data_IF_336105645526
#
_entry.id   IF_336105645526
#
_cell.length_a   1.000
_cell.length_b   1.000
_cell.length_c   1.000
_cell.angle_alpha   90.00
_cell.angle_beta   90.00
_cell.angle_gamma   90.00
#
_symmetry.space_group_name_H-M   'P 1'
#
loop_
_entity.id
_entity.type
_entity.pdbx_description
1 polymer ?
#
# COMPACT_ATOMS: atom_id res chain seq x y z
N UNK A 1 -14.91 -7.68 15.96
CA UNK A 1 -14.39 -7.71 14.70
C UNK A 1 -13.18 -6.91 14.30
N UNK A 2 -12.14 -7.44 14.52
CA UNK A 2 -10.55 -6.82 14.14
C UNK A 2 -10.06 -6.81 12.59
N UNK A 3 -10.01 -6.79 12.03
CA UNK A 3 -9.33 -6.90 10.56
C UNK A 3 -9.29 -5.69 10.16
N UNK A 4 -8.15 -5.50 9.09
CA UNK A 4 -7.73 -4.56 8.37
C UNK A 4 -6.19 -4.46 8.87
N UNK A 5 -5.29 -3.10 8.16
CA UNK A 5 -3.71 -3.16 8.03
C UNK A 5 -2.84 -2.54 9.40
N UNK A 6 -4.10 -1.88 10.58
CA UNK A 6 -2.93 -1.92 12.17
C UNK A 6 -3.38 -3.08 12.65
N UNK A 7 -4.15 -4.05 12.64
CA UNK A 7 -4.18 -5.26 12.86
C UNK A 7 -3.12 -5.81 13.70
N UNK A 8 -2.44 -6.22 15.04
CA UNK A 8 -1.84 -7.05 15.04
C UNK A 8 -1.66 -8.84 14.78
N UNK A 9 -0.55 -9.52 13.67
CA UNK A 9 -0.69 -10.26 13.12
C UNK A 9 0.63 -10.94 13.88
N UNK A 10 0.64 -12.61 13.61
CA UNK A 10 1.60 -13.18 13.90
C UNK A 10 2.03 -12.89 12.53
N UNK A 11 3.51 -13.08 12.57
CA UNK A 11 4.45 -13.20 11.17
C UNK A 11 4.05 -14.74 10.87
N UNK A 12 3.79 -15.19 9.83
CA UNK A 12 4.26 -16.47 8.95
C UNK A 12 5.73 -17.04 8.46
N UNK A 13 6.21 -16.03 8.66
CA UNK A 13 7.43 -16.48 8.53
C UNK A 13 8.39 -16.11 9.72
N UNK A 14 8.94 -17.74 10.33
CA UNK A 14 9.64 -17.89 11.16
C UNK A 14 11.05 -17.96 11.08
N UNK A 15 11.84 -16.80 11.35
CA UNK A 15 13.04 -16.96 11.14
C UNK A 15 14.00 -17.68 11.99
N UNK A 16 14.97 -18.81 11.05
CA UNK A 16 15.45 -19.91 11.92
C UNK A 16 16.19 -19.41 13.44
N UNK A 17 16.78 -17.71 13.34
CA UNK A 17 17.14 -17.09 15.00
C UNK A 17 16.31 -16.52 14.68
N UNK A 18 15.45 -16.04 16.23
CA UNK A 18 14.74 -15.18 16.26
C UNK A 18 16.08 -14.30 17.36
N UNK A 19 16.10 -13.04 16.79
CA UNK A 19 17.80 -12.11 17.19
C UNK A 19 16.39 -11.34 18.86
N UNK A 20 17.84 -11.30 19.55
CA UNK A 20 17.44 -10.20 20.64
C UNK A 20 17.43 -9.47 19.98
N UNK A 21 16.88 -8.64 21.21
CA UNK A 21 17.37 -6.61 21.01
C UNK A 21 18.55 -6.13 20.69
N UNK A 22 19.68 -6.59 21.11
CA UNK A 22 20.73 -5.73 20.73
C UNK A 22 21.23 -6.37 19.63
N UNK A 23 20.88 -7.96 19.41
CA UNK A 23 21.35 -8.36 17.86
C UNK A 23 20.74 -7.49 16.93
N UNK A 24 19.42 -7.08 17.55
CA UNK A 24 18.30 -6.07 16.26
C UNK A 24 19.02 -4.94 16.26
N UNK A 25 19.49 -3.89 17.46
CA UNK A 25 20.42 -2.80 17.75
C UNK A 25 21.54 -2.83 16.75
N UNK A 26 22.29 -3.84 16.44
CA UNK A 26 23.45 -4.21 15.87
C UNK A 26 23.08 -4.47 14.32
N UNK A 27 22.07 -4.98 14.13
CA UNK A 27 21.77 -5.31 12.35
C UNK A 27 21.09 -3.99 11.73
N UNK A 28 20.33 -3.23 12.63
CA UNK A 28 19.77 -1.46 12.01
C UNK A 28 21.27 -0.98 12.37
N UNK A 29 22.31 -0.80 12.81
CA UNK A 29 23.37 -0.04 12.73
C UNK A 29 24.03 -0.45 11.97
N UNK A 30 24.67 -1.80 11.32
CA UNK A 30 24.95 -2.28 10.20
C UNK A 30 24.13 -2.12 9.19
N UNK A 31 23.13 -2.28 9.14
CA UNK A 31 22.06 -1.37 7.93
C UNK A 31 22.18 -0.16 7.85
N UNK A 32 22.54 0.61 8.22
CA UNK A 32 22.59 2.21 8.34
C UNK A 32 24.56 2.70 7.38
N UNK A 33 25.15 1.92 7.67
CA UNK A 33 26.06 2.49 7.58
C UNK A 33 26.50 1.36 5.59
N UNK A 34 25.89 0.30 5.69
CA UNK A 34 26.09 -0.67 4.34
C UNK A 34 25.72 0.25 2.93
N UNK A 35 26.22 -0.59 2.05
CA UNK A 35 26.38 0.20 0.74
C UNK A 35 25.34 -1.50 0.10
N UNK A 36 26.03 -2.43 0.71
CA UNK A 36 25.50 -3.54 0.29
C UNK A 36 23.68 -3.63 0.12
N UNK A 37 23.23 -3.47 -0.49
CA UNK A 37 21.44 -3.99 -0.77
C UNK A 37 21.08 -5.50 -0.39
N UNK A 38 21.90 -6.30 -0.76
CA UNK A 38 21.79 -7.90 -0.07
C UNK A 38 21.70 -7.95 1.62
N UNK A 39 22.68 -7.30 1.84
CA UNK A 39 22.82 -7.60 3.02
C UNK A 39 22.16 -6.57 3.81
N UNK A 40 21.45 -5.51 3.64
CA UNK A 40 20.49 -4.77 3.44
C UNK A 40 19.31 -5.75 3.74
N UNK A 41 18.58 -5.78 2.88
CA UNK A 41 17.51 -6.93 2.57
C UNK A 41 17.63 -7.93 3.77
N UNK A 42 18.41 -8.77 3.35
CA UNK A 42 19.06 -9.54 4.37
C UNK A 42 18.37 -9.68 6.08
N UNK A 43 19.03 -8.07 6.67
CA UNK A 43 19.11 -7.30 7.67
C UNK A 43 18.03 -7.21 7.95
N UNK A 44 17.08 -6.78 6.91
CA UNK A 44 15.75 -6.02 6.87
C UNK A 44 14.73 -7.46 7.43
N UNK A 45 15.21 -8.49 6.68
CA UNK A 45 14.20 -9.68 7.01
C UNK A 45 14.34 -10.21 8.81
N UNK A 46 15.51 -9.78 9.07
CA UNK A 46 15.69 -10.24 10.22
C UNK A 46 15.47 -9.62 11.73
N UNK A 47 15.29 -8.41 10.88
CA UNK A 47 14.72 -7.06 12.07
C UNK A 47 13.13 -7.28 12.11
N UNK A 48 12.26 -7.90 11.27
CA UNK A 48 10.98 -7.92 10.55
C UNK A 48 10.21 -7.92 12.40
N UNK A 49 10.57 -8.73 12.99
CA UNK A 49 9.74 -8.36 13.99
C UNK A 49 10.07 -7.46 15.20
N UNK A 50 10.95 -7.18 15.31
CA UNK A 50 11.28 -6.04 15.69
C UNK A 50 10.73 -4.68 15.43
N UNK A 51 10.55 -4.59 13.92
CA UNK A 51 9.91 -3.61 13.32
C UNK A 51 8.41 -3.88 13.65
N UNK A 52 7.88 -4.76 13.37
CA UNK A 52 6.42 -4.68 13.54
C UNK A 52 5.79 -4.31 14.98
N UNK A 53 6.89 -4.66 16.09
CA UNK A 53 6.52 -4.33 17.43
C UNK A 53 6.29 -2.86 17.60
N UNK A 54 7.64 -2.04 16.69
CA UNK A 54 7.80 -0.57 17.31
C UNK A 54 6.56 -0.15 16.22
N UNK A 55 6.11 -0.71 15.36
CA UNK A 55 4.84 0.00 13.88
C UNK A 55 3.58 -0.17 14.74
N UNK A 56 3.26 -0.93 15.88
CA UNK A 56 2.14 -1.02 17.10
C UNK A 56 2.33 -0.55 17.85
N UNK A 57 3.35 -0.22 18.32
CA UNK A 57 3.62 1.00 19.22
C UNK A 57 3.05 2.25 19.08
N UNK A 58 2.36 2.85 19.46
CA UNK A 58 1.19 3.93 19.14
C UNK A 58 2.76 5.54 19.33
N UNK A 59 3.70 5.01 20.33
CA UNK A 59 4.46 6.36 20.71
C UNK A 59 5.61 5.82 19.52
N UNK A 60 6.04 4.79 19.32
CA UNK A 60 7.28 5.10 18.20
C UNK A 60 6.84 4.18 16.73
N UNK A 61 5.54 3.92 16.33
CA UNK A 61 5.34 4.07 14.96
C UNK A 61 5.71 4.95 14.57
N UNK A 62 5.60 6.11 14.52
CA UNK A 62 6.25 7.32 13.27
C UNK A 62 7.43 7.58 13.44
N UNK A 63 8.48 6.86 13.85
CA UNK A 63 9.47 6.88 13.96
C UNK A 63 10.26 5.90 12.95
N UNK A 64 9.33 5.03 12.68
CA UNK A 64 9.56 3.70 11.78
C UNK A 64 10.80 4.23 10.67
N UNK A 65 10.45 4.88 9.88
CA UNK A 65 11.48 5.69 8.72
C UNK A 65 12.85 6.61 9.35
N UNK A 66 12.64 6.43 10.33
CA UNK A 66 13.55 7.73 10.96
C UNK A 66 15.27 6.28 11.61
N UNK A 67 14.11 5.03 12.30
CA UNK A 67 15.24 4.33 12.78
C UNK A 67 15.14 2.70 11.60
N UNK A 68 14.60 3.17 10.62
CA UNK A 68 15.10 1.88 9.28
C UNK A 68 14.80 2.86 8.41
N UNK A 69 15.79 3.92 7.88
CA UNK A 69 15.90 5.04 6.78
C UNK A 69 16.28 3.63 5.31
N UNK A 70 16.55 2.62 5.68
CA UNK A 70 16.17 2.20 4.69
C UNK A 70 15.16 2.04 3.42
N UNK A 71 14.30 2.10 4.26
CA UNK A 71 12.97 2.65 3.31
C UNK A 71 12.87 3.39 2.00
N UNK A 72 13.85 4.52 2.47
CA UNK A 72 14.05 5.81 1.59
C UNK A 72 14.70 5.50 0.25
N UNK A 73 15.83 4.46 0.47
CA UNK A 73 16.56 4.13 -0.39
C UNK A 73 16.78 2.58 -1.29
N UNK A 74 16.30 1.65 -0.74
CA UNK A 74 16.33 0.43 -1.33
C UNK A 74 14.90 0.07 -1.60
N UNK A 75 14.86 -0.16 -3.15
CA UNK A 75 13.36 -0.52 -3.42
C UNK A 75 13.25 -1.86 -3.22
N UNK A 76 11.82 -2.54 -2.85
CA UNK A 76 11.24 -3.89 -2.80
C UNK A 76 11.03 -3.92 -1.28
N UNK A 77 11.33 -3.58 -0.10
CA UNK A 77 11.53 -3.96 0.64
C UNK A 77 9.83 -3.79 1.79
N UNK A 78 8.78 -2.75 0.41
CA UNK A 78 7.33 -3.53 1.16
C UNK A 78 7.07 -4.09 0.51
N UNK A 79 7.62 -4.78 -0.96
CA UNK A 79 7.26 -5.95 -1.21
C UNK A 79 7.70 -7.74 -0.46
N UNK A 80 9.08 -7.44 0.21
CA UNK A 80 9.82 -8.41 1.13
C UNK A 80 8.97 -8.34 2.37
N UNK A 81 8.43 -6.91 3.30
CA UNK A 81 7.57 -7.39 4.46
C UNK A 81 6.57 -7.85 4.31
N UNK A 82 5.58 -7.23 2.91
CA UNK A 82 4.27 -7.81 2.79
C UNK A 82 4.52 -9.23 2.49
N UNK A 83 5.65 -10.02 1.89
CA UNK A 83 5.80 -10.69 1.68
C UNK A 83 6.11 -12.15 3.34
N UNK A 84 6.55 -11.36 4.11
CA UNK A 84 6.79 -12.22 5.63
C UNK A 84 5.53 -11.77 6.10
N UNK A 85 4.61 -11.04 6.12
CA UNK A 85 3.81 -11.09 6.72
C UNK A 85 2.66 -12.30 6.07
N UNK A 86 2.43 -12.35 5.06
CA UNK A 86 1.53 -12.87 4.39
C UNK A 86 1.98 -13.82 3.53
N UNK A 87 3.20 -14.02 3.07
CA UNK A 87 3.25 -15.21 1.97
C UNK A 87 3.56 -14.99 0.64
N UNK A 88 4.48 -15.83 -0.18
CA UNK A 88 4.12 -15.29 -1.85
C UNK A 88 3.18 -15.18 -2.42
N UNK A 89 2.21 -16.53 -1.71
CA UNK A 89 1.05 -16.75 -2.21
C UNK A 89 -0.35 -15.74 -2.10
N UNK A 90 0.04 -14.86 -1.28
CA UNK A 90 -0.84 -13.91 -0.82
C UNK A 90 -1.06 -12.17 -1.48
N UNK A 91 0.99 -12.41 -1.60
CA UNK A 91 1.69 -11.23 -2.13
C UNK A 91 1.38 -11.27 -3.58
N UNK A 92 1.70 -12.41 -4.58
CA UNK A 92 1.32 -12.61 -5.86
C UNK A 92 0.34 -12.23 -6.30
N UNK A 93 -1.05 -11.56 -5.45
CA UNK A 93 -2.66 -12.12 -5.65
C UNK A 93 -3.17 -11.37 -6.79
N UNK A 94 -2.27 -10.05 -6.72
CA UNK A 94 -2.78 -8.71 -7.26
C UNK A 94 -2.66 -8.77 -8.95
N UNK A 95 -1.46 -10.04 -9.35
CA UNK A 95 -1.48 -10.15 -10.89
C UNK A 95 -1.87 -11.16 -11.30
N UNK A 96 -2.40 -12.06 -9.83
CA UNK A 96 -3.32 -13.16 -10.80
C UNK A 96 -4.62 -12.57 -10.69
N UNK A 97 -5.15 -11.65 -10.06
CA UNK A 97 -6.58 -11.22 -10.48
C UNK A 97 -7.19 -10.26 -11.97
N UNK A 98 -5.71 -10.30 -12.69
CA UNK A 98 -5.62 -9.82 -14.05
C UNK A 98 -6.06 -10.95 -15.15
N UNK A 99 -6.37 -12.01 -15.09
CA UNK A 99 -7.13 -13.31 -15.81
C UNK A 99 -8.57 -12.59 -16.56
N UNK A 100 -8.79 -12.17 -17.50
CA UNK A 100 -10.28 -11.84 -17.78
C UNK A 100 -11.04 -12.88 -17.97
N UNK A 101 -12.28 -13.52 -17.16
CA UNK A 101 -12.70 -14.08 -17.84
C UNK A 101 -13.98 -13.06 -18.72
N UNK A 102 -13.04 -13.10 -20.07
CA UNK A 102 -14.07 -12.57 -21.19
C UNK A 102 -15.25 -12.75 -21.13
N UNK A 103 -16.50 -12.60 -20.86
CA UNK A 103 -18.00 -12.71 -20.91
C UNK A 103 -17.96 -11.45 -21.66
N UNK A 104 -17.80 -11.37 -23.49
CA UNK A 104 -18.41 -10.56 -24.42
C UNK A 104 -19.77 -10.63 -24.54
N UNK A 105 -19.84 -9.01 -23.41
CA UNK A 105 -21.05 -8.88 -24.26
C UNK A 105 -20.80 -7.82 -25.44
N UNK A 106 -21.90 -8.31 -26.35
CA UNK A 106 -22.00 -7.85 -27.75
C UNK A 106 -22.65 -6.56 -27.12
N UNK A 107 -22.31 -5.43 -27.69
CA UNK A 107 -23.11 -3.79 -28.20
C UNK A 107 -24.62 -4.57 -28.73
N UNK A 108 -25.56 -4.02 -28.11
CA UNK A 108 -27.10 -3.74 -28.88
C UNK A 108 -27.09 -2.51 -28.26
N UNK A 109 -27.52 -1.31 -29.03
CA UNK A 109 -27.89 0.06 -29.28
C UNK A 109 -28.46 0.90 -27.89
N UNK A 110 -28.11 2.04 -28.04
CA UNK A 110 -28.84 2.97 -27.24
C UNK A 110 -29.90 3.68 -27.38
N UNK A 111 -30.94 2.99 -26.80
CA UNK A 111 -31.96 3.95 -26.93
C UNK A 111 -31.96 5.09 -25.51
N UNK A 112 -31.72 6.49 -25.71
CA UNK A 112 -31.56 7.36 -24.70
C UNK A 112 -32.75 7.22 -24.23
N UNK A 113 -32.81 7.01 -22.14
CA UNK A 113 -33.78 7.33 -21.31
C UNK A 113 -33.01 7.58 -20.53
N UNK A 114 -33.00 9.10 -20.15
CA UNK A 114 -32.22 9.27 -18.56
C UNK A 114 -33.87 10.71 -18.13
N UNK A 115 -33.97 9.77 -16.89
CA UNK A 115 -34.63 10.88 -15.69
C UNK A 115 -33.15 11.26 -15.04
N UNK A 116 -33.56 12.84 -14.55
CA UNK A 116 -32.34 13.56 -13.83
C UNK A 116 -32.78 13.07 -12.51
N UNK A 117 -31.67 11.85 -12.00
CA UNK A 117 -31.45 11.71 -11.18
C UNK A 117 -30.55 12.71 -10.19
N UNK A 118 -31.79 12.50 -8.78
CA UNK A 118 -30.68 13.08 -7.75
C UNK A 118 -29.58 13.14 -7.29
N UNK A 119 -28.86 13.59 -7.23
CA UNK A 119 -27.39 13.50 -6.26
C UNK A 119 -27.48 13.16 -4.95
N UNK A 120 -27.18 11.73 -4.35
CA UNK A 120 -27.41 11.31 -3.21
C UNK A 120 -26.30 12.23 -2.47
N UNK A 121 -26.74 12.98 -1.15
CA UNK A 121 -25.73 13.57 -0.31
C UNK A 121 -24.57 12.79 -0.21
N UNK A 122 -22.96 12.47 0.10
CA UNK A 122 -22.58 11.69 0.60
C UNK A 122 -21.74 10.87 -0.91
N UNK A 123 -21.63 11.22 -1.81
CA UNK A 123 -21.40 10.13 -3.14
C UNK A 123 -19.84 10.79 -3.30
N UNK A 124 -18.57 10.57 -2.73
CA UNK A 124 -17.33 11.19 -3.45
C UNK A 124 -17.40 10.75 -4.72
N UNK A 125 -17.14 11.85 -5.63
CA UNK A 125 -16.58 11.65 -7.25
C UNK A 125 -15.21 10.87 -7.39
N UNK A 126 -15.40 10.25 -8.51
CA UNK A 126 -13.83 9.39 -8.39
C UNK A 126 -12.88 10.68 -8.66
N UNK A 127 -13.01 12.05 -9.27
CA UNK A 127 -11.97 13.20 -8.92
C UNK A 127 -11.57 13.44 -7.85
N UNK A 128 -12.47 13.80 -7.27
CA UNK A 128 -11.96 14.09 -5.44
C UNK A 128 -11.40 12.74 -5.01
N UNK A 129 -11.72 11.39 -4.66
CA UNK A 129 -11.32 10.27 -4.37
C UNK A 129 -9.29 10.28 -4.90
N UNK A 130 -9.39 10.19 -6.57
CA UNK A 130 -8.35 10.26 -6.60
C UNK A 130 -7.02 11.07 -6.05
N UNK A 131 -7.26 12.52 -5.48
CA UNK A 131 -6.25 13.45 -4.65
C UNK A 131 -5.63 12.61 -3.71
N UNK A 132 -6.95 11.92 -3.18
CA UNK A 132 -6.33 11.21 -1.59
C UNK A 132 -5.31 10.01 -2.27
N UNK A 133 -5.66 9.66 -3.51
CA UNK A 133 -4.89 8.66 -3.94
C UNK A 133 -3.36 8.76 -4.79
N UNK A 134 -3.15 9.50 -5.12
CA UNK A 134 -2.04 10.03 -6.01
C UNK A 134 -1.99 11.95 -6.36
N UNK A 135 -0.73 11.93 -6.41
CA UNK A 135 -0.24 13.23 -6.48
C UNK A 135 0.98 12.71 -7.47
N UNK A 136 0.04 14.30 -8.83
CA UNK A 136 1.70 14.23 -10.06
C UNK A 136 1.97 15.45 -9.60
N UNK A 137 3.50 15.22 -9.87
CA UNK A 137 4.55 16.53 -10.12
C UNK A 137 5.19 16.50 -11.56
N UNK A 138 5.37 17.25 -11.75
CA UNK A 138 6.45 17.67 -12.89
C UNK A 138 8.18 17.08 -12.84
N UNK A 139 8.56 16.28 -13.97
CA UNK A 139 9.87 15.81 -13.85
C UNK A 139 10.64 17.53 -13.48
N UNK A 140 11.78 17.24 -12.54
CA UNK A 140 12.76 18.36 -11.80
C UNK A 140 12.10 19.09 -10.74
N UNK A 141 10.78 18.66 -10.85
CA UNK A 141 10.29 19.28 -9.08
C UNK A 141 11.00 18.56 -8.02
N UNK A 142 11.64 19.22 -7.33
CA UNK A 142 11.56 18.53 -5.76
C UNK A 142 11.09 17.90 -4.85
N UNK A 143 11.64 16.51 -4.76
CA UNK A 143 10.42 15.71 -3.85
C UNK A 143 10.89 16.55 -2.58
N UNK A 144 11.68 16.93 -2.36
CA UNK A 144 11.69 17.72 -0.28
C UNK A 144 10.68 18.80 -0.43
N UNK A 145 10.69 19.79 -1.74
CA UNK A 145 10.26 20.90 -1.38
C UNK A 145 8.69 19.99 -1.62
N UNK A 146 7.70 18.82 -1.88
CA UNK A 146 6.69 18.64 -1.76
C UNK A 146 6.88 18.10 -0.35
N UNK A 147 7.23 17.38 0.04
CA UNK A 147 7.50 16.88 1.22
C UNK A 147 7.34 17.80 2.39
N UNK A 148 8.24 18.67 2.27
CA UNK A 148 8.42 19.88 3.11
C UNK A 148 6.74 20.71 3.08
N UNK A 149 6.39 20.81 1.86
CA UNK A 149 4.91 21.33 1.90
C UNK A 149 3.26 20.88 2.61
N UNK A 150 3.69 19.52 2.78
CA UNK A 150 2.63 18.65 3.47
C UNK A 150 2.43 19.33 4.82
N UNK A 151 1.15 19.82 5.04
CA UNK A 151 0.55 20.41 6.27
C UNK A 151 -0.76 19.46 7.05
N UNK A 152 -1.03 18.58 5.61
CA UNK A 152 -2.19 17.63 6.24
C UNK A 152 -1.88 16.58 6.49
N UNK A 153 -2.13 15.54 6.90
CA UNK A 153 -2.31 13.89 6.81
C UNK A 153 -2.99 13.43 6.12
N UNK A 154 -2.88 12.94 4.67
CA UNK A 154 -4.10 11.99 4.39
C UNK A 154 -2.90 11.03 3.70
N UNK A 155 -1.95 10.62 4.25
CA UNK A 155 -1.18 9.54 4.10
C UNK A 155 -1.76 8.17 4.07
N UNK A 156 -0.79 7.10 4.08
CA UNK A 156 0.04 6.79 2.50
C UNK A 156 -0.61 7.45 1.08
N UNK A 157 -0.04 8.37 -0.05
CA UNK A 157 -0.36 8.13 -1.13
C UNK A 157 0.87 8.08 -1.56
N UNK A 158 0.58 8.03 -3.29
CA UNK A 158 1.08 8.32 -4.32
C UNK A 158 1.76 9.41 -4.76
N UNK A 159 3.00 9.70 -4.84
CA UNK A 159 3.72 10.84 -5.69
C UNK A 159 4.11 10.40 -7.61
N UNK A 160 3.52 10.71 -7.95
CA UNK A 160 3.89 9.89 -9.70
C UNK A 160 4.51 11.41 -10.15
N UNK A 161 5.75 11.21 -10.73
CA UNK A 161 6.91 11.85 -11.43
C UNK A 161 6.74 11.66 -12.57
N UNK A 162 6.88 12.79 -13.57
CA UNK A 162 6.99 12.52 -15.26
C UNK A 162 7.05 14.14 -15.29
N UNK A 163 6.94 13.68 -16.96
CA UNK A 163 7.00 14.79 -18.06
C UNK A 163 5.29 15.26 -18.03
N UNK A 164 4.68 14.27 -18.02
CA UNK A 164 3.43 14.74 -18.04
C UNK A 164 2.73 13.51 -17.51
N UNK A 165 1.42 13.46 -17.06
CA UNK A 165 0.69 12.80 -16.49
C UNK A 165 0.19 11.42 -17.19
N UNK A 166 0.36 11.07 -18.82
CA UNK A 166 0.47 10.12 -19.11
C UNK A 166 1.82 9.06 -19.75
N UNK A 167 3.25 10.21 -19.24
CA UNK A 167 4.65 9.52 -18.90
C UNK A 167 5.36 9.79 -17.63
N UNK A 168 4.75 9.26 -16.84
CA UNK A 168 5.48 8.94 -15.63
C UNK A 168 6.33 7.72 -15.84
N UNK A 169 7.54 8.25 -15.38
CA UNK A 169 8.72 7.37 -14.98
C UNK A 169 8.73 6.48 -13.31
N UNK A 170 8.22 7.45 -12.50
CA UNK A 170 8.72 6.95 -11.22
C UNK A 170 7.46 7.31 -10.45
N UNK A 171 7.48 6.44 -9.21
CA UNK A 171 6.43 6.67 -8.18
C UNK A 171 7.23 6.59 -6.85
N UNK A 172 6.46 7.15 -5.70
CA UNK A 172 6.81 7.04 -4.72
C UNK A 172 5.69 6.45 -3.87
N UNK A 173 5.57 6.09 -2.30
CA UNK A 173 5.22 6.32 -1.44
C UNK A 173 4.99 7.57 -0.55
N UNK A 174 4.05 8.33 -0.12
CA UNK A 174 5.17 9.43 0.81
C UNK A 174 3.85 9.06 1.96
N UNK A 175 4.68 9.21 2.84
CA UNK A 175 4.45 8.09 4.24
C UNK A 175 5.27 8.99 5.42
N UNK A 176 4.26 10.00 6.44
CA UNK A 176 5.21 10.55 7.99
C UNK A 176 6.53 11.57 6.86
N UNK A 177 5.74 12.33 5.96
CA UNK A 177 6.99 13.39 4.91
C UNK A 177 7.80 12.55 4.79
N UNK A 178 7.91 11.32 4.31
CA UNK A 178 8.92 11.03 3.61
C UNK A 178 8.20 10.17 2.47
N UNK A 179 9.47 10.07 1.16
CA UNK A 179 9.18 9.25 0.28
C UNK A 179 9.63 7.97 0.34
N UNK A 180 9.10 6.85 0.03
CA UNK A 180 9.33 5.62 -0.47
C UNK A 180 9.55 5.07 -1.45
N UNK A 181 10.70 5.09 -2.66
CA UNK A 181 10.73 4.85 -3.80
C UNK A 181 9.71 3.39 -4.13
N UNK A 182 8.90 3.45 -5.48
CA UNK A 182 8.27 2.25 -5.71
C UNK A 182 9.51 1.37 -6.63
N UNK A 183 9.36 -0.02 -6.56
CA UNK A 183 9.50 -0.69 -7.51
C UNK A 183 9.72 -0.43 -9.31
N UNK A 184 7.78 -0.67 -9.01
CA UNK A 184 7.40 -0.59 -10.48
C UNK A 184 7.42 0.85 -10.84
N UNK A 185 7.48 1.01 -12.06
CA UNK A 185 7.30 2.49 -12.67
C UNK A 185 5.86 2.52 -13.68
N UNK A 186 5.31 1.48 -13.39
CA UNK A 186 3.66 1.30 -13.84
C UNK A 186 2.70 1.66 -12.76
N UNK A 187 1.56 2.50 -13.23
CA UNK A 187 0.72 2.73 -11.81
C UNK A 187 -0.20 1.89 -11.32
N UNK A 188 -0.61 0.77 -12.07
CA UNK A 188 -0.60 -0.70 -11.41
C UNK A 188 -0.20 -0.94 -10.64
N UNK A 189 1.19 -1.55 -10.63
CA UNK A 189 2.42 -1.63 -9.44
C UNK A 189 2.68 -0.91 -8.61
N UNK A 190 2.57 0.13 -8.59
CA UNK A 190 2.97 1.56 -8.12
C UNK A 190 1.80 1.56 -6.56
N UNK A 191 0.52 1.15 -7.44
CA UNK A 191 -0.55 0.88 -6.61
C UNK A 191 -0.64 -0.41 -5.27
N UNK A 192 0.16 -0.71 -6.34
CA UNK A 192 -0.09 -2.59 -5.63
C UNK A 192 0.80 -2.65 -4.14
N UNK A 193 2.01 -1.60 -4.63
CA UNK A 193 3.01 -1.28 -3.81
C UNK A 193 2.45 -0.47 -2.26
N UNK A 194 1.50 0.50 -3.05
CA UNK A 194 0.69 1.65 -2.17
C UNK A 194 -0.15 0.94 -1.00
N UNK A 195 -1.19 -0.26 -1.53
CA UNK A 195 -1.43 -0.83 -0.90
C UNK A 195 -1.19 -1.89 0.24
N UNK A 196 0.06 -2.44 -0.50
CA UNK A 196 0.94 -3.57 0.72
C UNK A 196 1.74 -2.53 1.74
N UNK A 197 1.69 -1.04 1.39
CA UNK A 197 2.43 -0.49 2.39
C UNK A 197 1.41 0.17 3.96
N UNK A 198 0.23 -0.31 3.35
CA UNK A 198 -0.65 0.11 4.44
C UNK A 198 -0.52 -1.01 5.65
N UNK A 199 -0.36 -2.24 5.16
CA UNK A 199 0.24 -3.17 6.57
C UNK A 199 1.00 -3.06 6.61
N UNK A 200 2.20 -3.00 5.87
CA UNK A 200 3.53 -3.18 6.73
C UNK A 200 3.96 -1.95 7.45
N UNK A 201 3.43 -1.28 7.60
CA UNK A 201 3.42 0.10 8.20
C UNK A 201 2.03 0.24 8.90
N UNK A 202 1.30 -0.30 9.12
CA UNK A 202 0.14 -0.03 10.03
C UNK A 202 -0.46 0.81 9.67
N UNK A 203 -0.79 1.62 8.43
CA UNK A 203 -1.26 2.75 8.14
C UNK A 203 -3.18 2.61 8.39
N UNK A 204 -4.05 3.40 9.09
CA UNK A 204 -5.30 3.13 8.51
C UNK A 204 -5.56 3.83 7.07
N UNK A 205 -6.82 3.07 6.63
CA UNK A 205 -7.25 3.39 4.91
C UNK A 205 -8.06 5.01 5.25
N UNK A 206 -7.64 5.65 4.41
CA UNK A 206 -8.23 7.10 3.87
C UNK A 206 -9.86 6.83 4.08
N UNK A 207 -10.61 7.47 4.85
CA UNK A 207 -11.91 7.19 4.98
C UNK A 207 -12.88 7.66 3.31
N UNK A 208 -12.22 8.40 2.46
CA UNK A 208 -12.85 8.26 1.52
C UNK A 208 -12.91 6.79 0.14
N UNK A 209 -11.03 6.54 0.81
CA UNK A 209 -10.80 5.32 0.04
C UNK A 209 -11.20 3.80 1.03
N UNK A 210 -11.67 4.22 1.59
CA UNK A 210 -12.28 2.95 2.42
C UNK A 210 -12.66 1.78 1.76
N UNK A 211 -13.80 1.86 1.12
CA UNK A 211 -14.43 1.29 0.56
C UNK A 211 -13.61 0.45 -0.62
N UNK A 212 -12.90 1.17 -1.41
CA UNK A 212 -11.73 0.40 -2.96
C UNK A 212 -10.57 0.03 -1.55
N UNK A 213 -10.32 0.11 -0.50
CA UNK A 213 -9.25 -0.60 -0.04
C UNK A 213 -9.67 -1.67 0.45
N UNK A 214 -10.81 -1.80 1.45
CA UNK A 214 -11.69 -2.63 1.53
C UNK A 214 -12.18 -3.93 0.75
N UNK A 215 -12.49 -3.47 -0.05
CA UNK A 215 -12.79 -4.78 -1.74
C UNK A 215 -11.59 -5.30 -2.12
N UNK A 216 -10.00 -4.54 -2.24
CA UNK A 216 -8.93 -4.81 -2.56
C UNK A 216 -8.75 -6.03 -1.86
N UNK A 217 -8.55 -5.54 -0.34
CA UNK A 217 -8.29 -6.54 0.59
C UNK A 217 -8.73 -7.91 0.31
N UNK A 218 -10.26 -7.91 0.82
CA UNK A 218 -11.03 -8.88 0.78
C UNK A 218 -11.33 -9.69 -0.85
N UNK A 219 -11.41 -9.20 -1.60
CA UNK A 219 -11.19 -9.50 -2.85
C UNK A 219 -10.21 -9.67 -3.89
N UNK A 220 -9.48 -9.26 -3.72
CA UNK A 220 -8.25 -9.05 -4.69
C UNK A 220 -7.10 -10.30 -3.72
N UNK A 221 -6.24 -9.78 -2.64
CA UNK A 221 -5.98 -10.62 -1.55
C UNK A 221 -6.56 -11.89 -0.56
N UNK A 222 -7.55 -11.41 -0.78
CA UNK A 222 -8.28 -12.40 0.20
C UNK A 222 -7.86 -12.68 1.71
N UNK A 223 -7.35 -10.87 1.89
CA UNK A 223 -6.71 -10.89 3.61
C UNK A 223 -8.24 -10.76 4.54
N UNK A 224 -8.26 -11.37 5.50
CA UNK A 224 -9.45 -10.95 6.63
C UNK A 224 -10.86 -11.00 5.96
N UNK A 225 -10.98 -11.89 5.32
CA UNK A 225 -12.20 -12.60 4.51
C UNK A 225 -13.47 -12.31 5.82
N UNK A 226 -14.58 -12.02 6.15
CA UNK A 226 -15.41 -11.84 7.32
C UNK A 226 -15.00 -11.21 8.41
N UNK A 227 -13.64 -10.98 8.64
CA UNK A 227 -13.08 -9.71 9.52
C UNK A 227 -13.22 -8.39 9.93
N UNK A 228 -12.80 -8.20 8.37
CA UNK A 228 -13.49 -6.36 7.99
C UNK A 228 -14.94 -6.34 8.07
N UNK A 229 -15.55 -5.12 8.22
CA UNK A 229 -16.56 -4.45 8.27
C UNK A 229 -16.74 -4.11 6.91
N UNK A 230 -17.45 -5.13 5.86
CA UNK A 230 -17.63 -4.64 4.43
C UNK A 230 -19.21 -4.17 4.29
N UNK A 231 -19.00 -2.75 3.26
CA UNK A 231 -20.45 -2.29 3.02
C UNK A 231 -21.18 -3.24 2.06
N UNK A 232 -22.57 -2.91 1.92
CA UNK A 232 -23.52 -4.03 1.04
C UNK A 232 -22.94 -3.94 -0.27
N UNK A 233 -22.21 -2.88 -0.80
CA UNK A 233 -21.80 -2.87 -2.00
C UNK A 233 -20.48 -3.79 -2.29
N UNK A 234 -19.42 -4.02 -1.65
CA UNK A 234 -18.43 -4.63 -1.22
C UNK A 234 -18.76 -5.89 -1.57
N UNK A 235 -19.53 -6.08 -0.70
CA UNK A 235 -19.99 -8.01 -0.16
C UNK A 235 -20.38 -8.55 -1.69
N UNK A 236 -21.95 -7.39 -2.28
CA UNK A 236 -22.40 -7.82 -3.68
C UNK A 236 -21.28 -7.84 -4.86
N UNK A 237 -20.74 -6.86 -4.77
CA UNK A 237 -19.11 -7.06 -6.22
C UNK A 237 -18.62 -8.39 -6.05
N UNK A 238 -17.94 -8.47 -4.89
CA UNK A 238 -17.52 -9.95 -4.38
C UNK A 238 -17.89 -11.25 -5.05
N UNK A 239 -19.33 -11.58 -4.43
CA UNK A 239 -19.85 -12.61 -4.46
C UNK A 239 -19.82 -12.72 -6.22
N UNK A 240 -20.48 -11.72 -6.53
CA UNK A 240 -20.03 -11.56 -8.43
C UNK A 240 -19.17 -11.34 -9.05
N UNK A 241 -18.03 -11.88 -8.55
CA UNK A 241 -16.54 -12.07 -9.14
C UNK A 241 -16.01 -13.28 -8.64
N UNK A 242 -16.52 -14.08 -7.73
CA UNK A 242 -16.38 -15.54 -7.50
C UNK A 242 -17.45 -16.48 -7.97
N UNK A 243 -18.18 -16.23 -8.50
CA UNK A 243 -19.22 -17.06 -9.15
C UNK A 243 -19.47 -16.71 -10.22
#
# INVERSE_FOLDING_TARGET
>A
MSGGPTVRRQCQFVPETALSEDECKEAISLMKHSADEDIVKNKMKLTFDYRRNMILDPQQSCNILFEFPRFKDVKGLVEQDFVLMFGEGVSGSFWRSGRPHTRKRSSKNAGSFHPPGRRKPGKVSASQAEKHLVVFKKSGTSIQEHLDAITTSSQPYLLAVGARKNAVHQFFIVLDKNAIPCRSTSCLGAFDELFKAHFVFGTSYNPMLRNMYTFIQTTVYNIDVGKVKESPRVAEVRVRLLH
#
